data_IF_046703516014
#
_entry.id   IF_046703516014
#
_cell.length_a   1.000
_cell.length_b   1.000
_cell.length_c   1.000
_cell.angle_alpha   90.00
_cell.angle_beta   90.00
_cell.angle_gamma   90.00
#
_symmetry.space_group_name_H-M   'P 1'
#
loop_
_entity.id
_entity.type
_entity.pdbx_description
1 polymer ?
#
# COMPACT_ATOMS: atom_id res chain seq x y z
N UNK A 1 2.25 1.10 4.64
CA UNK A 1 0.96 1.81 5.59
C UNK A 1 -0.02 0.39 5.34
N UNK A 2 -1.01 0.43 6.63
CA UNK A 2 -2.16 -0.35 5.77
C UNK A 2 -3.62 -0.12 6.42
N UNK A 3 -4.46 -0.70 6.39
CA UNK A 3 -6.18 -0.36 6.54
C UNK A 3 -6.34 0.57 7.37
N UNK A 4 -5.63 0.72 8.53
CA UNK A 4 -5.75 1.16 9.66
C UNK A 4 -5.55 2.58 9.12
N UNK A 5 -4.62 3.28 8.33
CA UNK A 5 -4.54 4.38 7.74
C UNK A 5 -5.65 4.64 7.41
N UNK A 6 -6.36 4.31 6.70
CA UNK A 6 -7.72 4.56 6.42
C UNK A 6 -8.71 5.20 7.16
N UNK A 7 -8.91 4.00 7.75
CA UNK A 7 -10.19 3.77 9.06
C UNK A 7 -9.72 5.19 10.19
N UNK A 8 -8.87 5.29 10.40
CA UNK A 8 -8.26 6.75 11.08
C UNK A 8 -8.36 8.24 10.38
N UNK A 9 -8.28 7.74 9.09
CA UNK A 9 -8.16 9.33 7.96
C UNK A 9 -6.99 9.81 8.04
N UNK A 10 -6.01 9.54 8.25
CA UNK A 10 -4.77 10.15 8.52
C UNK A 10 -3.83 9.87 7.46
N UNK A 11 -4.32 9.39 5.95
CA UNK A 11 -3.43 9.67 4.42
C UNK A 11 -2.85 11.21 4.61
N UNK A 12 -2.95 12.47 5.21
CA UNK A 12 -2.20 13.64 4.84
C UNK A 12 -1.22 13.71 6.51
N UNK A 13 -1.29 13.29 7.16
CA UNK A 13 -0.43 12.88 8.39
C UNK A 13 0.94 11.50 7.90
N UNK A 14 0.28 10.81 7.31
CA UNK A 14 1.30 9.94 6.50
C UNK A 14 2.35 10.42 5.66
N UNK A 15 1.09 10.98 4.66
CA UNK A 15 2.33 11.83 3.42
C UNK A 15 3.18 12.93 4.16
N UNK A 16 2.77 13.70 5.24
CA UNK A 16 3.48 14.61 5.90
C UNK A 16 4.55 14.07 6.77
N UNK A 17 4.61 12.91 6.97
CA UNK A 17 5.62 12.42 7.92
C UNK A 17 6.39 11.55 6.59
N UNK A 18 5.96 11.28 5.96
CA UNK A 18 6.85 10.48 4.31
C UNK A 18 8.30 11.61 4.07
N UNK A 19 7.40 13.05 3.50
CA UNK A 19 8.10 14.05 2.85
C UNK A 19 8.96 14.64 4.25
N UNK A 20 8.42 15.06 5.03
CA UNK A 20 9.41 15.61 6.39
C UNK A 20 10.42 14.74 7.09
N UNK A 21 10.20 13.09 6.91
CA UNK A 21 11.15 12.43 7.33
C UNK A 21 12.16 11.79 6.23
N UNK A 22 11.92 12.23 4.97
CA UNK A 22 12.26 11.89 3.51
C UNK A 22 12.30 10.26 3.69
N UNK A 23 11.13 9.75 3.70
CA UNK A 23 10.55 8.10 3.80
C UNK A 23 10.33 7.27 2.71
N UNK A 24 10.44 6.19 2.06
CA UNK A 24 9.66 5.45 0.95
C UNK A 24 8.52 4.98 1.58
N UNK A 25 7.75 4.79 0.90
CA UNK A 25 6.60 4.37 1.68
C UNK A 25 5.66 3.09 1.12
N UNK A 26 5.43 2.10 1.66
CA UNK A 26 4.67 0.67 0.60
C UNK A 26 3.20 0.77 1.40
N UNK A 27 2.36 0.02 0.22
CA UNK A 27 0.92 -0.10 1.16
C UNK A 27 0.63 -1.47 0.85
N UNK A 28 -0.32 -1.88 2.12
CA UNK A 28 -1.50 -3.14 2.06
C UNK A 28 -2.49 -3.12 0.88
N UNK A 29 -2.68 -4.27 0.40
CA UNK A 29 -3.78 -4.03 -0.82
C UNK A 29 -4.72 -3.20 -0.10
N UNK A 30 -5.42 -3.28 1.36
CA UNK A 30 -6.85 -2.47 1.60
C UNK A 30 -6.16 -1.58 2.00
N UNK A 31 -4.85 -0.52 1.53
CA UNK A 31 -4.15 0.85 2.03
C UNK A 31 -4.01 1.36 0.31
N UNK A 32 -4.09 1.05 -0.74
CA UNK A 32 -4.08 1.38 -2.12
C UNK A 32 -4.88 2.48 -1.82
N UNK A 33 -4.09 3.77 -2.43
CA UNK A 33 -4.27 4.97 -2.16
C UNK A 33 -4.30 6.31 -1.39
N UNK A 34 -4.09 5.15 0.34
CA UNK A 34 -3.31 6.21 1.42
C UNK A 34 -2.17 6.77 1.28
N UNK A 35 -1.52 6.61 0.03
CA UNK A 35 -0.38 7.38 -0.09
C UNK A 35 -0.23 7.31 -1.88
N UNK A 36 -0.44 8.56 -2.01
CA UNK A 36 -0.38 9.20 -3.71
C UNK A 36 0.49 8.19 -4.45
N UNK A 37 0.29 6.98 -5.38
CA UNK A 37 1.32 6.09 -5.75
C UNK A 37 2.36 6.81 -7.05
N UNK A 38 1.42 7.88 -7.24
CA UNK A 38 2.38 9.03 -8.21
C UNK A 38 3.89 9.49 -7.77
N UNK A 39 3.48 9.53 -6.65
CA UNK A 39 4.64 10.42 -5.47
C UNK A 39 6.17 9.31 -5.53
N UNK A 40 6.92 9.98 -5.71
CA UNK A 40 8.76 9.57 -5.86
C UNK A 40 8.94 8.82 -4.79
N UNK A 41 8.23 8.24 -3.76
CA UNK A 41 8.11 8.18 -2.49
C UNK A 41 7.48 6.60 -2.33
N UNK A 42 6.42 6.83 -2.98
CA UNK A 42 5.45 5.47 -3.60
C UNK A 42 6.44 4.27 -3.69
N UNK A 43 6.52 2.79 -3.61
CA UNK A 43 7.05 1.96 -3.37
C UNK A 43 5.65 1.14 -4.70
N UNK A 44 4.81 1.32 -3.79
CA UNK A 44 3.36 -0.05 -4.19
C UNK A 44 3.06 -0.95 -3.88
N UNK A 45 2.03 -1.64 -3.78
CA UNK A 45 1.45 -2.55 -2.47
C UNK A 45 2.79 -3.89 -2.58
N UNK A 46 3.05 -3.89 -0.96
CA UNK A 46 3.76 -4.84 -0.58
C UNK A 46 3.19 -6.35 -0.54
N UNK A 47 4.06 -7.36 -0.57
CA UNK A 47 3.75 -8.88 -0.61
C UNK A 47 3.60 -9.95 -1.66
N UNK A 48 2.98 -10.69 -1.55
CA UNK A 48 3.03 -11.90 -2.40
C UNK A 48 2.77 -11.48 -3.65
N UNK A 49 1.46 -10.69 -3.73
CA UNK A 49 1.08 -10.11 -5.03
C UNK A 49 1.54 -8.47 -5.22
N UNK A 50 2.23 -7.96 -4.80
CA UNK A 50 3.10 -6.49 -4.32
C UNK A 50 4.09 -6.50 -5.65
N UNK A 51 4.85 -5.45 -5.64
CA UNK A 51 5.61 -5.07 -6.54
C UNK A 51 7.32 -5.42 -5.61
N UNK A 52 8.13 -6.08 -6.67
CA UNK A 52 9.36 -6.11 -6.56
C UNK A 52 10.76 -5.04 -6.01
N UNK A 53 10.03 -3.85 -5.93
CA UNK A 53 11.05 -3.03 -5.10
C UNK A 53 10.02 -2.73 -3.85
N UNK A 54 8.98 -2.88 -3.55
CA UNK A 54 8.16 -2.86 -2.24
C UNK A 54 8.95 -3.69 -1.50
N UNK A 55 9.00 -4.99 -2.24
CA UNK A 55 9.17 -6.42 -1.22
C UNK A 55 10.78 -6.43 -1.19
N UNK A 56 11.71 -5.65 -1.78
CA UNK A 56 13.10 -5.04 -1.74
C UNK A 56 13.55 -4.44 -0.53
N UNK A 57 12.34 -3.58 -1.02
CA UNK A 57 12.49 -2.36 0.52
C UNK A 57 12.46 -2.57 1.58
N UNK A 58 11.41 -3.84 2.13
CA UNK A 58 11.62 -4.16 3.39
C UNK A 58 12.24 -5.10 3.88
N UNK A 59 12.68 -5.82 2.89
CA UNK A 59 13.86 -6.95 3.24
C UNK A 59 15.17 -6.35 3.70
N UNK A 60 15.64 -5.61 2.74
CA UNK A 60 16.95 -4.92 2.87
C UNK A 60 16.60 -3.59 3.99
N UNK A 61 15.31 -3.02 4.54
CA UNK A 61 15.64 -2.01 5.49
C UNK A 61 16.27 -2.08 6.98
N UNK A 62 16.87 -1.41 7.86
CA UNK A 62 17.32 -1.61 8.90
C UNK A 62 16.02 -0.85 9.72
N UNK A 63 15.31 -0.21 9.21
CA UNK A 63 13.80 0.31 10.44
C UNK A 63 12.68 0.18 9.32
N UNK A 64 11.60 -0.16 9.95
CA UNK A 64 10.24 -0.84 9.33
C UNK A 64 9.15 -0.05 10.12
N UNK A 65 8.56 0.72 9.72
CA UNK A 65 7.50 1.58 10.59
C UNK A 65 6.41 1.01 9.78
N UNK A 66 5.41 0.01 10.64
CA UNK A 66 4.10 -0.54 10.03
C UNK A 66 2.89 0.33 11.06
N UNK A 67 1.99 0.80 9.99
CA UNK A 67 0.88 1.88 10.25
C UNK A 67 -0.38 1.45 10.27
N UNK A 68 -1.04 0.83 11.27
CA UNK A 68 -2.27 0.46 10.74
C UNK A 68 -2.30 -0.75 9.86
N UNK A 69 -1.29 -2.11 9.79
CA UNK A 69 -0.81 -2.98 9.01
C UNK A 69 -0.69 -4.00 10.43
N UNK A 70 -1.59 -5.40 9.93
CA UNK A 70 -1.68 -6.28 10.95
C UNK A 70 -0.28 -7.76 10.51
N UNK A 71 0.46 -7.38 9.94
CA UNK A 71 1.53 -8.22 8.95
C UNK A 71 0.87 -9.79 8.61
N UNK A 72 -0.27 -9.77 8.06
CA UNK A 72 -1.16 -10.66 7.17
C UNK A 72 -0.06 -11.73 6.12
N UNK A 73 -0.38 -12.82 6.68
CA UNK A 73 0.74 -14.14 5.94
C UNK A 73 1.16 -13.79 4.20
N UNK A 74 -0.12 -13.24 3.64
CA UNK A 74 0.15 -12.78 2.44
C UNK A 74 1.37 -11.54 2.35
N UNK A 75 1.65 -10.91 3.06
CA UNK A 75 2.24 -9.75 3.23
C UNK A 75 3.51 -10.52 3.87
N UNK A 76 3.72 -11.24 4.78
CA UNK A 76 4.95 -12.14 5.61
C UNK A 76 5.69 -12.33 4.75
N UNK A 77 5.09 -13.74 4.06
CA UNK A 77 5.58 -14.77 3.42
C UNK A 77 6.09 -15.76 4.84
N UNK A 78 7.13 -15.89 4.30
CA UNK A 78 7.84 -16.59 5.79
C UNK A 78 8.60 -15.82 6.82
N UNK A 79 7.96 -16.18 8.37
CA UNK A 79 7.76 -14.87 8.97
C UNK A 79 9.50 -14.63 9.48
N UNK A 80 10.01 -15.87 9.41
CA UNK A 80 11.83 -15.72 10.04
C UNK A 80 12.72 -15.27 9.15
N UNK A 81 12.29 -14.55 8.29
CA UNK A 81 12.97 -13.95 7.66
C UNK A 81 12.13 -12.92 7.13
N UNK A 82 10.95 -12.58 7.42
CA UNK A 82 10.57 -11.17 6.77
C UNK A 82 11.06 -9.83 7.79
N UNK A 83 11.42 -8.85 6.72
CA UNK A 83 12.43 -7.84 7.33
C UNK A 83 13.22 -7.93 8.32
N UNK A 84 14.31 -9.29 8.48
CA UNK A 84 14.84 -9.95 9.34
C UNK A 84 16.17 -8.73 10.21
N UNK A 85 16.75 -7.76 8.72
CA UNK A 85 17.64 -7.00 9.73
C UNK A 85 16.60 -5.65 10.37
N UNK A 86 15.62 -5.52 10.13
CA UNK A 86 15.09 -4.02 10.39
C UNK A 86 14.60 -4.13 12.01
N UNK A 87 14.77 -3.28 12.99
CA UNK A 87 14.21 -2.65 14.01
C UNK A 87 12.94 -2.65 13.48
N UNK A 88 11.77 -3.13 14.15
CA UNK A 88 10.13 -2.61 13.66
C UNK A 88 9.36 -1.68 14.81
N UNK A 89 9.16 -1.04 14.22
CA UNK A 89 8.05 0.13 15.49
C UNK A 89 6.94 -0.16 14.78
N UNK A 90 5.81 -0.71 15.60
CA UNK A 90 3.72 -1.21 14.83
C UNK A 90 2.91 0.27 15.95
N UNK A 91 2.94 0.28 14.92
CA UNK A 91 1.19 1.15 15.33
C UNK A 91 -0.14 1.20 15.02
N UNK A 92 -0.80 -0.25 16.09
CA UNK A 92 -1.84 -0.13 15.45
C UNK A 92 -3.02 -0.01 16.79
N UNK A 93 -3.99 0.39 16.58
CA UNK A 93 -5.10 0.66 17.67
C UNK A 93 -5.17 -0.65 18.42
N UNK A 94 -5.41 -1.71 17.90
CA UNK A 94 -5.20 -2.70 18.46
C UNK A 94 -4.74 -3.49 19.14
N UNK A 95 -4.37 -3.42 20.56
CA UNK A 95 -3.42 -4.33 20.94
C UNK A 95 -2.83 -5.71 20.94
N UNK A 96 -4.10 -6.19 20.22
CA UNK A 96 -3.60 -7.84 20.57
C UNK A 96 -3.26 -8.24 18.92
N UNK A 97 -3.13 -7.12 17.92
CA UNK A 97 -2.38 -7.25 16.81
C UNK A 97 -0.98 -6.84 17.20
N UNK A 98 -0.35 -6.42 18.07
CA UNK A 98 1.20 -6.10 18.28
C UNK A 98 2.05 -7.76 18.86
N UNK A 99 3.19 -7.36 17.69
CA UNK A 99 4.04 -8.88 18.16
C UNK A 99 2.87 -9.87 17.90
N UNK A 100 1.58 -10.07 17.08
CA UNK A 100 1.12 -11.69 17.01
C UNK A 100 1.65 -12.47 16.24
N UNK A 101 2.44 -11.50 14.70
CA UNK A 101 2.70 -12.59 13.72
C UNK A 101 3.97 -12.26 13.67
N UNK A 102 4.33 -10.89 14.04
CA UNK A 102 6.24 -10.67 13.65
C UNK A 102 6.48 -9.51 15.03
N UNK A 103 7.48 -10.31 15.92
CA UNK A 103 7.60 -9.63 16.56
C UNK A 103 8.01 -8.24 16.62
N UNK A 104 7.98 -7.36 17.38
CA UNK A 104 8.29 -5.96 17.43
C UNK A 104 8.86 -5.52 18.30
N UNK A 105 9.50 -4.62 17.89
CA UNK A 105 11.01 -3.78 18.93
C UNK A 105 10.32 -2.78 19.45
N UNK A 106 9.74 -1.96 18.92
CA UNK A 106 8.45 -0.41 19.89
C UNK A 106 7.12 -0.79 19.60
N UNK A 107 6.03 -1.03 20.27
CA UNK A 107 5.05 -1.43 19.95
C UNK A 107 4.91 0.16 20.68
N UNK A 108 3.72 0.62 19.92
CA UNK A 108 2.62 2.25 19.81
C UNK A 108 1.35 1.61 19.71
N UNK A 109 0.34 1.42 21.00
CA UNK A 109 -0.73 1.22 20.76
C UNK A 109 -1.78 2.65 20.85
N UNK A 110 -2.20 2.97 19.52
CA UNK A 110 -2.98 4.01 19.61
C UNK A 110 -3.93 4.06 18.28
N UNK A 111 -4.66 5.71 18.19
CA UNK A 111 -5.35 5.98 16.74
C UNK A 111 -4.01 6.65 16.11
N UNK A 112 -4.18 6.06 14.58
CA UNK A 112 -2.84 6.03 13.62
C UNK A 112 -2.90 7.87 13.62
N UNK A 113 -3.64 8.32 13.43
CA UNK A 113 -4.02 9.67 12.77
C UNK A 113 -3.49 10.91 14.40
N UNK A 114 -3.88 10.21 15.14
CA UNK A 114 -2.96 11.34 16.80
C UNK A 114 -1.44 10.83 16.98
N UNK A 115 -1.81 9.77 16.95
CA UNK A 115 0.29 9.04 16.67
C UNK A 115 1.07 9.92 15.52
N UNK A 116 0.31 9.87 14.38
CA UNK A 116 1.54 10.53 13.29
C UNK A 116 1.18 11.65 13.49
N UNK A 117 -0.04 12.53 13.71
CA UNK A 117 0.26 14.09 13.89
C UNK A 117 1.21 14.36 14.98
N UNK A 118 1.77 13.35 16.55
CA UNK A 118 2.28 14.04 17.91
C UNK A 118 4.13 13.71 16.78
N UNK A 119 3.73 12.22 16.22
CA UNK A 119 5.33 12.17 15.66
C UNK A 119 6.09 12.64 14.65
N UNK A 120 5.23 13.35 14.20
CA UNK A 120 5.46 14.21 13.03
C UNK A 120 6.57 15.51 13.62
N UNK A 121 6.05 15.66 14.82
CA UNK A 121 7.08 17.12 15.44
C UNK A 121 8.39 17.09 15.92
N UNK A 122 9.14 15.54 16.18
CA UNK A 122 10.17 14.97 16.55
C UNK A 122 10.94 14.45 15.22
N UNK A 123 10.63 14.47 14.38
CA UNK A 123 11.03 13.88 12.78
C UNK A 123 11.48 15.48 12.13
N UNK A 124 12.92 15.05 11.88
CA UNK A 124 13.49 15.99 10.70
C UNK A 124 14.01 15.15 9.40
N UNK A 125 13.80 16.19 8.48
CA UNK A 125 14.78 15.47 7.10
C UNK A 125 16.32 14.91 7.38
N UNK A 126 16.18 13.48 6.72
CA UNK A 126 17.55 13.03 6.57
C UNK A 126 17.89 12.89 4.99
N UNK A 127 18.62 12.91 4.94
CA UNK A 127 19.38 12.67 2.91
C UNK A 127 19.72 11.12 3.35
N UNK A 128 18.99 10.99 2.11
CA UNK A 128 18.74 8.59 2.00
C UNK A 128 19.47 8.88 0.63
N UNK A 129 20.17 9.54 -0.07
CA UNK A 129 20.65 9.10 -1.19
C UNK A 129 21.04 7.75 -1.72
N UNK A 130 21.67 7.07 -0.98
CA UNK A 130 22.03 6.08 -1.36
C UNK A 130 20.70 4.82 -1.35
N UNK A 131 19.96 5.30 -0.44
CA UNK A 131 18.56 4.28 -0.47
C UNK A 131 17.29 4.85 -1.62
N UNK A 132 17.60 5.60 -1.55
CA UNK A 132 16.32 5.99 -3.13
C UNK A 132 17.55 5.38 -3.96
N UNK A 133 18.57 5.95 -4.21
CA UNK A 133 19.20 5.20 -5.68
C UNK A 133 19.23 3.82 -5.77
N UNK A 134 19.37 2.78 -4.53
CA UNK A 134 19.26 1.05 -4.98
C UNK A 134 17.29 1.42 -4.90
N UNK A 135 15.78 2.02 -4.42
CA UNK A 135 14.99 1.48 -4.78
C UNK A 135 14.60 2.50 -6.59
N UNK A 136 15.40 3.19 -6.69
CA UNK A 136 15.56 3.50 -8.34
C UNK A 136 15.93 2.22 -9.36
N UNK A 137 16.75 1.74 -9.12
CA UNK A 137 17.76 0.67 -9.33
C UNK A 137 16.78 -0.26 -9.49
N UNK A 138 15.97 -0.79 -8.35
CA UNK A 138 14.73 -1.84 -8.44
C UNK A 138 13.70 -1.19 -9.18
N UNK A 139 13.05 -0.10 -9.05
CA UNK A 139 11.75 0.27 -9.83
C UNK A 139 12.26 0.32 -11.52
N UNK A 140 13.82 0.87 -11.88
CA UNK A 140 13.83 0.62 -13.32
C UNK A 140 14.31 -0.65 -13.94
N UNK A 141 14.62 -1.73 -13.06
CA UNK A 141 14.65 -3.16 -13.22
C UNK A 141 13.81 -4.13 -13.24
N UNK A 142 12.45 -3.51 -12.54
CA UNK A 142 11.55 -4.96 -12.32
C UNK A 142 10.16 -3.68 -12.49
N UNK A 143 10.00 -2.75 -13.55
CA UNK A 143 9.28 -2.03 -13.78
C UNK A 143 8.13 -2.98 -14.20
N UNK A 144 7.16 -3.41 -14.22
CA UNK A 144 6.04 -4.05 -13.97
C UNK A 144 5.95 -4.37 -15.31
N UNK A 145 7.08 -5.25 -16.06
CA UNK A 145 6.81 -5.66 -17.50
C UNK A 145 5.70 -6.84 -17.95
N UNK A 146 5.05 -6.28 -18.87
CA UNK A 146 4.03 -7.35 -19.55
C UNK A 146 4.41 -7.03 -21.13
N UNK A 147 4.50 -8.22 -22.18
CA UNK A 147 4.26 -7.48 -23.48
C UNK A 147 3.32 -7.62 -23.91
N UNK A 148 3.21 -6.13 -24.65
CA UNK A 148 2.20 -5.10 -25.14
C UNK A 148 2.47 -5.11 -26.84
N UNK A 149 3.48 -6.71 -27.18
CA UNK A 149 3.69 -6.07 -28.68
C UNK A 149 2.91 -7.19 -29.57
N UNK A 150 1.71 -8.05 -28.28
CA UNK A 150 1.33 -9.27 -29.05
C UNK A 150 -0.29 -8.68 -29.55
N UNK A 151 -0.96 -9.44 -30.30
CA UNK A 151 -2.63 -9.16 -30.95
C UNK A 151 -3.45 -9.31 -29.84
N UNK A 152 -3.19 -10.14 -28.70
CA UNK A 152 -3.96 -10.18 -27.26
C UNK A 152 -4.09 -9.13 -26.44
N UNK A 153 -4.90 -8.60 -26.27
CA UNK A 153 -5.51 -7.69 -25.28
C UNK A 153 -4.75 -8.51 -23.79
N UNK A 154 -4.03 -7.63 -23.34
CA UNK A 154 -3.60 -7.82 -21.91
C UNK A 154 -4.62 -7.67 -21.32
N UNK A 155 -4.76 -8.49 -19.71
CA UNK A 155 -5.74 -7.88 -18.74
C UNK A 155 -4.82 -6.50 -18.17
N UNK A 156 -4.08 -6.44 -17.87
CA UNK A 156 -2.53 -5.41 -17.36
C UNK A 156 -3.11 -3.82 -18.36
N UNK A 157 -3.04 -3.89 -19.56
CA UNK A 157 -3.36 -3.09 -20.50
C UNK A 157 -4.88 -2.49 -20.25
N UNK A 158 -5.91 -3.80 -20.10
CA UNK A 158 -6.93 -3.14 -19.68
C UNK A 158 -7.30 -2.06 -18.55
N UNK A 159 -6.59 -2.51 -17.39
CA UNK A 159 -6.80 -2.18 -16.26
C UNK A 159 -5.94 -0.43 -16.51
N UNK A 160 -4.30 0.03 -17.38
CA UNK A 160 -4.45 0.71 -17.43
C UNK A 160 -4.95 2.04 -18.54
N UNK A 161 -5.57 1.30 -19.45
CA UNK A 161 -6.14 1.90 -20.57
C UNK A 161 -7.43 2.66 -19.15
N UNK A 162 -8.27 1.76 -18.26
CA UNK A 162 -9.48 2.30 -17.42
C UNK A 162 -9.01 3.36 -16.81
N UNK A 163 -7.55 4.03 -15.88
CA UNK A 163 -7.00 4.44 -15.41
C UNK A 163 -6.84 5.72 -16.30
N UNK A 164 -6.35 5.46 -17.07
CA UNK A 164 -5.94 6.67 -17.99
C UNK A 164 -7.08 7.31 -18.08
N UNK A 165 -8.23 6.19 -18.82
CA UNK A 165 -9.70 7.04 -18.99
C UNK A 165 -10.50 7.35 -18.44
N UNK A 166 -10.37 7.07 -17.15
CA UNK A 166 -10.83 8.04 -15.80
C UNK A 166 -9.93 8.61 -15.19
N UNK A 167 -8.84 9.04 -15.33
CA UNK A 167 -7.45 9.80 -14.98
C UNK A 167 -7.01 9.90 -13.60
N UNK A 168 -7.35 8.49 -13.17
CA UNK A 168 -6.99 7.88 -11.67
C UNK A 168 -8.16 8.21 -10.65
N UNK A 169 -9.50 8.76 -11.12
CA UNK A 169 -10.34 9.74 -10.35
C UNK A 169 -11.64 8.38 -9.93
N UNK A 170 -11.44 7.10 -10.34
CA UNK A 170 -12.39 5.87 -10.13
C UNK A 170 -12.68 5.41 -9.27
N UNK A 171 -13.50 5.20 -8.16
CA UNK A 171 -13.50 3.83 -7.19
C UNK A 171 -13.81 2.86 -7.93
N UNK A 172 -12.40 2.00 -7.72
CA UNK A 172 -12.69 0.97 -8.51
C UNK A 172 -12.90 -0.84 -7.49
N UNK A 173 -13.72 -1.35 -7.67
CA UNK A 173 -14.00 -2.66 -7.03
C UNK A 173 -13.65 -3.55 -7.91
N UNK A 174 -13.71 -4.46 -6.85
CA UNK A 174 -13.36 -5.96 -7.61
C UNK A 174 -13.52 -7.22 -7.27
N UNK A 175 -13.86 -8.15 -7.87
CA UNK A 175 -14.14 -9.44 -7.67
C UNK A 175 -12.87 -10.32 -6.54
N UNK A 176 -12.66 -11.18 -6.10
CA UNK A 176 -11.36 -12.19 -5.65
C UNK A 176 -10.83 -12.98 -6.66
N UNK A 177 -9.44 -12.57 -7.30
CA UNK A 177 -8.85 -13.36 -7.99
C UNK A 177 -7.95 -12.38 -8.92
N UNK A 178 -7.62 -13.14 -10.04
CA UNK A 178 -6.45 -12.14 -11.10
C UNK A 178 -6.96 -10.92 -11.27
N UNK A 179 -7.91 -10.48 -11.74
CA UNK A 179 -8.37 -8.96 -11.57
C UNK A 179 -8.09 -8.06 -10.72
N UNK A 180 -8.28 -8.77 -9.18
CA UNK A 180 -8.14 -7.84 -8.08
C UNK A 180 -6.65 -7.52 -8.45
N UNK A 181 -5.85 -8.77 -8.38
CA UNK A 181 -4.18 -8.16 -8.31
C UNK A 181 -3.69 -7.42 -9.58
N UNK A 182 -4.47 -7.57 -11.09
CA UNK A 182 -4.57 -6.52 -11.93
C UNK A 182 -4.61 -5.42 -11.47
N UNK A 183 -5.89 -5.13 -10.87
CA UNK A 183 -6.05 -4.20 -10.65
C UNK A 183 -5.68 -2.85 -8.95
N UNK A 184 -4.86 -3.64 -8.12
CA UNK A 184 -3.97 -3.68 -7.32
C UNK A 184 -2.52 -2.98 -7.90
N UNK A 185 -2.12 -3.52 -9.29
CA UNK A 185 -0.27 -3.45 -9.52
C UNK A 185 -0.97 -2.29 -10.43
N UNK A 186 -1.93 -1.95 -11.54
CA UNK A 186 -1.44 -1.91 -12.75
C UNK A 186 -2.66 -0.26 -12.57
N UNK A 187 -3.35 -0.42 -11.83
CA UNK A 187 -4.14 0.94 -11.80
C UNK A 187 -3.16 2.30 -10.07
N UNK A 188 -3.43 3.18 -10.73
CA UNK A 188 -2.67 4.57 -9.70
C UNK A 188 -3.48 4.90 -9.11
N UNK A 189 -3.18 4.46 -7.93
CA UNK A 189 -4.48 4.82 -6.90
C UNK A 189 -3.44 6.45 -6.46
N UNK A 190 -4.04 7.24 -6.21
CA UNK A 190 -3.42 8.70 -5.92
C UNK A 190 -4.96 9.02 -4.46
N UNK A 191 -5.84 8.57 -4.45
CA UNK A 191 -7.01 9.09 -3.59
C UNK A 191 -6.81 7.86 -2.23
N UNK A 192 -7.23 8.12 -1.12
CA UNK A 192 -7.78 7.27 0.10
C UNK A 192 -9.13 6.26 -0.60
N UNK A 193 -9.78 5.72 -0.16
CA UNK A 193 -10.88 5.09 -0.27
C UNK A 193 -11.29 4.80 -1.82
N UNK A 194 -10.42 5.04 -2.86
CA UNK A 194 -10.84 4.97 -4.49
C UNK A 194 -10.70 3.26 -4.84
N UNK A 195 -10.04 2.37 -3.57
CA UNK A 195 -10.01 1.08 -4.11
C UNK A 195 -11.15 -0.25 -3.29
N UNK A 196 -11.81 -1.14 -3.25
CA UNK A 196 -12.60 -1.38 -2.51
C UNK A 196 -12.70 -3.00 -3.06
N UNK A 197 -12.73 -3.98 -1.93
CA UNK A 197 -11.74 -5.26 -2.70
C UNK A 197 -12.43 -5.75 -1.13
N UNK A 198 -13.10 -7.53 -1.36
CA UNK A 198 -12.78 -8.42 -0.49
C UNK A 198 -11.30 -9.05 -0.23
N UNK A 199 -10.45 -8.28 0.49
CA UNK A 199 -9.08 -8.41 0.50
C UNK A 199 -8.68 -9.41 2.11
N UNK A 200 -9.27 -9.26 2.73
CA UNK A 200 -9.54 -10.34 4.03
C UNK A 200 -10.16 -11.66 4.24
N UNK A 201 -11.17 -11.73 4.13
CA UNK A 201 -11.81 -13.07 3.52
C UNK A 201 -11.68 -13.59 2.74
N UNK A 202 -11.57 -12.56 1.11
CA UNK A 202 -11.72 -12.93 -0.21
C UNK A 202 -12.81 -13.73 -0.70
N UNK A 203 -14.30 -12.82 -0.27
CA UNK A 203 -15.59 -13.57 -0.53
C UNK A 203 -15.82 -13.21 -1.84
N UNK A 204 -16.34 -14.21 -2.67
CA UNK A 204 -16.94 -14.27 -4.33
C UNK A 204 -18.11 -13.48 -4.05
N UNK A 205 -17.98 -12.25 -5.14
CA UNK A 205 -19.61 -12.25 -5.42
C UNK A 205 -19.53 -10.48 -4.44
N UNK A 206 -18.31 -10.12 -4.06
CA UNK A 206 -18.58 -8.73 -3.33
C UNK A 206 -18.05 -7.74 -4.67
N UNK A 207 -17.71 -7.31 -5.48
CA UNK A 207 -17.27 -6.53 -6.85
C UNK A 207 -18.54 -5.63 -6.99
N UNK A 208 -19.24 -6.44 -7.32
CA UNK A 208 -20.66 -6.04 -8.32
C UNK A 208 -21.77 -5.14 -7.25
N UNK A 209 -22.04 -5.84 -6.13
CA UNK A 209 -22.94 -5.01 -4.85
C UNK A 209 -21.97 -3.63 -4.56
N UNK A 210 -20.35 -4.49 -4.34
CA UNK A 210 -20.12 -3.04 -3.82
C UNK A 210 -19.50 -1.75 -4.67
N UNK A 211 -19.43 -2.11 -6.25
CA UNK A 211 -20.03 -0.96 -6.95
C UNK A 211 -21.40 0.06 -7.32
N UNK A 212 -22.47 -1.12 -6.94
CA UNK A 212 -23.34 -0.45 -6.33
C UNK A 212 -23.67 0.58 -5.42
N UNK A 213 -22.73 0.11 -4.19
CA UNK A 213 -23.18 0.60 -3.29
C UNK A 213 -22.24 1.87 -3.31
N UNK A 214 -21.08 2.07 -4.04
CA UNK A 214 -19.66 2.92 -4.46
C UNK A 214 -21.10 4.36 -5.16
N UNK A 215 -21.55 4.00 -6.47
CA UNK A 215 -22.56 4.54 -6.74
C UNK A 215 -23.40 5.17 -6.22
N UNK A 216 -24.29 4.79 -5.52
CA UNK A 216 -25.47 5.90 -4.42
C UNK A 216 -24.55 6.31 -3.22
N UNK A 217 -23.35 6.28 -3.12
CA UNK A 217 -22.70 6.85 -1.91
C UNK A 217 -22.22 7.82 -2.31
N UNK A 218 -21.21 7.77 -3.58
CA UNK A 218 -20.42 8.83 -4.27
C UNK A 218 -21.40 8.92 -5.98
N UNK A 219 -22.00 9.48 -5.54
CA UNK A 219 -22.89 10.01 -7.05
C UNK A 219 -22.03 10.38 -8.08
N UNK A 220 -21.45 11.31 -7.84
CA UNK A 220 -20.67 12.01 -8.28
C UNK A 220 -19.48 11.84 -8.92
N UNK A 221 -18.94 10.67 -8.70
CA UNK A 221 -17.74 9.84 -8.79
C UNK A 221 -18.18 8.53 -10.15
N UNK A 222 -16.87 8.21 -10.90
CA UNK A 222 -17.01 7.00 -11.88
C UNK A 222 -16.52 6.02 -11.24
#
# INVERSE_FOLDING_TARGET
AGGGVISSNSSEQLIELAEKANLPVNTTLLALGVFPEDNERALGMLGMHGTVPANYAVHESDLLIAIGARFDDRITGKIDEFASKAQIIHIDIDPTSISKNIKVHIPVVGDAKSILTELIKYVSYVERKEWFGKIADWKKRYSSLYDNTSDVVKPQYVVEQICEATKGEAIVTTEVGQNQMWAAQYYTYTNPRSFLSSGGLGTMGFGFPAALGAQLGCPDKI
#
